data_IF_433043334278
#
_entry.id   IF_433043334278
#
_cell.length_a   1.000
_cell.length_b   1.000
_cell.length_c   1.000
_cell.angle_alpha   90.00
_cell.angle_beta   90.00
_cell.angle_gamma   90.00
#
_symmetry.space_group_name_H-M   'P 1'
#
loop_
_entity.id
_entity.type
_entity.pdbx_description
1 polymer ?
#
# COMPACT_ATOMS: atom_id res chain seq x y z
N UNK A 1 -8.20 2.40 -21.29
CA UNK A 1 -8.16 2.92 -20.00
C UNK A 1 -7.36 2.81 -19.50
N UNK A 2 -6.80 3.23 -18.84
CA UNK A 2 -5.47 3.18 -17.70
C UNK A 2 -5.81 2.55 -16.41
N UNK A 3 -5.59 1.76 -15.92
CA UNK A 3 -6.37 1.07 -14.58
C UNK A 3 -5.43 1.79 -13.40
N UNK A 4 -6.14 2.98 -13.13
CA UNK A 4 -5.71 4.12 -12.01
C UNK A 4 -6.04 3.77 -10.75
N UNK A 5 -6.48 2.84 -10.25
CA UNK A 5 -6.72 2.35 -8.74
C UNK A 5 -5.77 2.50 -7.84
N UNK A 6 -4.05 2.71 -7.98
CA UNK A 6 -3.01 2.70 -6.99
C UNK A 6 -3.10 4.18 -7.05
N UNK A 7 -3.17 5.00 -8.19
CA UNK A 7 -2.67 6.70 -8.14
C UNK A 7 -4.22 7.03 -7.26
N UNK A 8 -5.18 6.34 -7.67
CA UNK A 8 -6.46 7.16 -6.74
C UNK A 8 -6.81 6.62 -5.42
N UNK A 9 -5.95 5.81 -4.53
CA UNK A 9 -5.47 5.78 -3.41
C UNK A 9 -4.90 7.54 -2.81
N UNK A 10 -3.74 7.98 -3.65
CA UNK A 10 -3.31 9.16 -2.96
C UNK A 10 -4.52 10.63 -2.83
N UNK A 11 -4.87 11.08 -2.23
CA UNK A 11 -5.17 12.09 -2.02
C UNK A 11 -4.83 13.61 -1.13
N UNK A 12 -3.37 13.55 -1.24
CA UNK A 12 -2.80 14.00 -0.24
C UNK A 12 -3.61 14.87 1.14
N UNK A 13 -4.28 13.82 1.49
CA UNK A 13 -4.48 14.11 3.05
C UNK A 13 -4.45 12.80 3.72
N UNK A 14 -5.09 12.05 3.30
CA UNK A 14 -5.07 10.61 4.53
C UNK A 14 -3.42 9.48 3.96
N UNK A 15 -3.84 9.65 2.61
CA UNK A 15 -2.72 9.21 1.98
C UNK A 15 -1.57 9.64 0.97
N UNK A 16 -0.66 9.91 1.08
CA UNK A 16 0.74 10.99 0.54
C UNK A 16 1.09 10.08 -0.63
N UNK A 17 1.11 9.02 -0.66
CA UNK A 17 2.36 7.97 -1.88
C UNK A 17 1.25 6.16 -1.28
N UNK A 18 1.23 5.47 -2.26
CA UNK A 18 0.74 4.34 -2.65
C UNK A 18 1.77 3.65 -3.25
N UNK A 19 1.57 2.29 -3.33
CA UNK A 19 2.55 1.53 -4.54
C UNK A 19 1.78 -0.30 -4.98
N UNK A 20 2.06 -0.78 -5.69
CA UNK A 20 1.52 -2.27 -5.95
C UNK A 20 3.09 -2.96 -6.38
N UNK A 21 2.80 -3.97 -5.27
CA UNK A 21 4.48 -4.79 -5.22
C UNK A 21 4.37 -6.58 -5.68
N UNK A 22 4.39 -7.37 -6.28
CA UNK A 22 4.17 -8.56 -6.50
C UNK A 22 4.53 -9.05 -5.67
N UNK A 23 4.37 -10.51 -5.54
CA UNK A 23 4.60 -12.02 -4.78
C UNK A 23 6.22 -11.49 -4.58
N UNK A 24 7.07 -11.21 -5.30
CA UNK A 24 8.41 -11.10 -4.77
C UNK A 24 8.75 -9.67 -3.80
N UNK A 25 7.96 -8.93 -4.17
CA UNK A 25 8.12 -7.68 -3.47
C UNK A 25 8.92 -6.85 -4.40
N UNK A 26 9.13 -6.73 -5.89
CA UNK A 26 9.07 -5.81 -6.83
C UNK A 26 7.88 -5.11 -6.74
N UNK A 27 8.36 -3.31 -6.95
CA UNK A 27 7.47 -2.33 -7.47
C UNK A 27 6.88 -2.53 -8.47
N UNK A 28 5.11 -2.72 -8.81
CA UNK A 28 5.06 -2.70 -10.48
C UNK A 28 5.18 -1.62 -10.55
N UNK A 29 3.93 -0.67 -9.78
CA UNK A 29 3.63 0.66 -9.88
C UNK A 29 3.71 1.63 -8.03
N UNK A 30 4.21 2.93 -8.11
CA UNK A 30 3.92 3.78 -7.53
C UNK A 30 3.75 4.83 -8.08
N UNK A 31 3.14 5.99 -6.86
CA UNK A 31 2.54 7.50 -6.95
C UNK A 31 3.99 8.41 -6.60
N UNK A 32 4.88 7.77 -5.85
CA UNK A 32 6.12 8.75 -5.51
C UNK A 32 7.08 8.12 -5.49
N UNK A 33 8.15 8.40 -6.17
CA UNK A 33 10.03 8.22 -6.33
C UNK A 33 10.21 8.31 -5.14
N UNK A 34 9.79 8.87 -4.43
CA UNK A 34 10.63 8.98 -3.02
C UNK A 34 10.03 8.06 -2.40
N UNK A 35 9.02 7.46 -2.22
CA UNK A 35 8.46 6.18 -1.58
C UNK A 35 9.41 5.19 -2.19
N UNK A 36 10.00 4.39 -1.41
CA UNK A 36 11.12 3.25 -1.59
C UNK A 36 9.98 1.59 -0.95
N UNK A 37 9.14 1.04 -1.52
CA UNK A 37 8.24 0.47 -0.85
C UNK A 37 9.12 -1.34 -0.40
N UNK A 38 9.73 -1.16 -1.75
CA UNK A 38 10.93 -2.37 -1.28
C UNK A 38 11.76 -2.38 -0.15
N UNK A 39 11.93 -1.38 0.48
CA UNK A 39 12.62 -1.74 1.79
C UNK A 39 12.22 -2.27 2.81
N UNK A 40 10.67 -2.50 2.64
CA UNK A 40 9.60 -3.02 3.75
C UNK A 40 9.68 -4.54 3.59
N UNK A 41 10.16 -5.17 2.26
CA UNK A 41 10.83 -6.39 2.55
C UNK A 41 11.51 -6.62 3.31
N UNK A 42 12.50 -5.72 3.95
CA UNK A 42 13.48 -6.09 5.12
C UNK A 42 13.25 -6.05 6.37
N UNK A 43 12.14 -5.61 6.43
CA UNK A 43 10.81 -5.63 7.78
C UNK A 43 9.36 -6.49 7.69
N UNK A 44 9.34 -7.17 6.47
CA UNK A 44 8.11 -7.99 6.66
C UNK A 44 8.99 -9.17 6.22
N UNK A 45 8.27 -10.25 6.60
CA UNK A 45 8.50 -11.45 6.39
C UNK A 45 7.23 -11.79 5.08
N UNK A 46 7.34 -11.99 4.17
CA UNK A 46 6.65 -11.80 2.77
C UNK A 46 5.91 -13.57 3.07
N UNK A 47 6.25 -13.99 3.83
CA UNK A 47 5.41 -15.19 4.19
C UNK A 47 4.23 -15.69 5.14
N UNK A 48 4.32 -14.57 5.76
CA UNK A 48 3.34 -14.30 6.81
C UNK A 48 1.75 -14.84 6.35
N UNK A 49 0.62 -14.85 7.11
CA UNK A 49 -0.71 -15.24 6.98
C UNK A 49 -1.05 -13.62 7.05
N UNK A 50 -1.05 -12.47 7.74
CA UNK A 50 -1.26 -11.65 8.35
C UNK A 50 -1.29 -10.54 7.33
N UNK A 51 -2.48 -10.38 6.38
CA UNK A 51 -3.38 -9.68 5.09
C UNK A 51 -2.98 -8.00 5.74
N UNK A 52 -2.36 -7.31 6.89
CA UNK A 52 -2.92 -6.08 7.00
C UNK A 52 -1.91 -6.15 8.16
N UNK A 53 -0.53 -5.02 7.95
CA UNK A 53 0.81 -4.80 8.96
C UNK A 53 0.72 -3.08 8.96
N UNK A 54 0.83 -2.57 9.85
CA UNK A 54 1.06 -1.39 10.06
C UNK A 54 2.32 -0.67 11.02
N UNK A 55 2.87 0.12 10.02
CA UNK A 55 4.12 0.87 10.84
C UNK A 55 3.98 1.55 11.19
N UNK A 56 4.28 2.22 12.46
CA UNK A 56 3.96 3.74 12.82
C UNK A 56 5.78 4.59 12.86
N UNK A 57 5.77 4.93 12.21
CA UNK A 57 7.37 5.81 11.95
C UNK A 57 7.29 7.13 12.54
N UNK A 58 8.34 7.58 13.25
CA UNK A 58 8.24 8.82 13.84
C UNK A 58 7.53 9.65 12.59
N UNK A 59 8.05 9.96 11.12
CA UNK A 59 7.46 10.91 10.33
C UNK A 59 6.05 10.64 9.46
N UNK A 60 5.89 9.25 9.44
CA UNK A 60 4.82 8.63 8.72
C UNK A 60 4.57 7.46 9.13
N UNK A 61 3.35 6.80 8.79
CA UNK A 61 2.91 5.70 9.27
C UNK A 61 2.89 5.12 7.83
N UNK A 62 3.28 3.71 7.65
CA UNK A 62 2.86 3.35 6.09
C UNK A 62 2.10 1.99 6.80
N UNK A 63 1.15 1.52 6.04
CA UNK A 63 0.23 0.21 5.82
C UNK A 63 0.22 -0.42 4.66
N UNK A 64 0.32 -1.68 5.05
CA UNK A 64 0.84 -2.85 3.74
C UNK A 64 -0.31 -3.87 4.14
N UNK A 65 -1.11 -4.02 2.90
CA UNK A 65 -2.24 -4.99 2.66
C UNK A 65 -1.65 -6.12 1.70
N UNK A 66 -1.30 -7.49 1.99
CA UNK A 66 -1.58 -8.28 1.51
C UNK A 66 -2.87 -8.93 0.60
N UNK A 67 -2.79 -9.33 -0.08
CA UNK A 67 -3.81 -9.87 -1.78
C UNK A 67 -3.56 -11.22 -1.34
N UNK A 68 -4.65 -12.07 -2.02
CA UNK A 68 -5.00 -13.44 -1.92
C UNK A 68 -3.80 -14.00 -3.09
N UNK A 69 -3.96 -12.90 -4.05
CA UNK A 69 -3.04 -13.26 -5.42
C UNK A 69 -1.24 -13.25 -4.73
N UNK A 70 -0.51 -12.77 -3.70
CA UNK A 70 0.43 -13.01 -2.66
C UNK A 70 0.57 -11.42 -3.40
N UNK A 71 0.70 -10.35 -4.02
CA UNK A 71 0.38 -9.29 -4.12
C UNK A 71 0.79 -8.24 -3.09
N UNK A 72 1.39 -7.07 -2.98
CA UNK A 72 0.98 -6.31 -1.87
C UNK A 72 0.39 -4.92 -2.17
N UNK A 73 -0.50 -4.10 -1.62
CA UNK A 73 -0.43 -2.51 -1.89
C UNK A 73 0.04 -1.89 -0.47
N UNK A 74 0.57 -1.18 -0.70
CA UNK A 74 1.72 -0.35 -0.06
C UNK A 74 1.41 1.14 -0.17
N UNK A 75 0.64 1.37 1.36
CA UNK A 75 0.26 3.37 1.52
C UNK A 75 1.04 3.87 2.44
N UNK A 76 1.59 5.16 2.14
CA UNK A 76 1.99 5.99 3.58
C UNK A 76 1.11 7.26 3.93
N UNK A 77 1.35 7.16 4.56
CA UNK A 77 0.37 8.01 5.32
C UNK A 77 0.81 9.48 6.14
N UNK A 78 0.74 10.43 5.94
CA UNK A 78 1.06 11.67 6.97
C UNK A 78 1.18 11.25 8.53
N UNK A 79 1.66 11.83 9.08
CA UNK A 79 1.74 11.66 10.83
C UNK A 79 0.54 12.47 11.10
N UNK A 80 -0.73 11.87 12.12
CA UNK A 80 -1.82 12.82 12.77
C UNK A 80 -3.21 12.55 11.16
N UNK A 81 -2.71 11.64 10.51
CA UNK A 81 -3.86 11.44 9.25
C UNK A 81 -4.78 10.93 9.84
N UNK A 82 -5.86 10.56 9.28
CA UNK A 82 -7.08 9.70 9.53
C UNK A 82 -6.62 8.29 9.23
N UNK A 83 -6.29 7.31 9.74
CA UNK A 83 -6.17 6.12 9.58
C UNK A 83 -7.54 5.15 9.23
N UNK A 84 -8.42 5.78 9.81
CA UNK A 84 -9.77 5.19 9.18
C UNK A 84 -10.35 5.36 7.62
N UNK A 85 -10.01 6.26 7.28
CA UNK A 85 -10.67 6.83 5.86
C UNK A 85 -9.04 6.13 5.10
N UNK A 86 -8.44 5.77 5.28
CA UNK A 86 -6.68 5.69 4.78
C UNK A 86 -7.05 4.02 4.49
N UNK A 87 -7.48 3.24 5.62
CA UNK A 87 -7.71 1.70 5.46
C UNK A 87 -9.28 1.47 4.76
N UNK A 88 -10.01 2.13 4.97
CA UNK A 88 -11.32 2.23 4.02
C UNK A 88 -10.98 2.28 2.49
N UNK A 89 -10.39 2.99 2.39
CA UNK A 89 -9.93 3.50 0.81
C UNK A 89 -8.78 2.26 0.45
N UNK A 90 -8.57 1.87 1.30
CA UNK A 90 -7.34 0.69 0.87
C UNK A 90 -8.12 -0.49 0.86
N UNK A 91 -8.72 -0.93 2.17
CA UNK A 91 -9.77 -1.76 1.56
C UNK A 91 -10.60 -2.10 0.32
N UNK A 92 -11.17 -1.04 -0.18
CA UNK A 92 -11.70 -0.95 -1.64
C UNK A 92 -11.19 -1.20 -2.98
N UNK A 93 -9.83 -0.47 -2.92
CA UNK A 93 -9.05 -1.18 -3.65
C UNK A 93 -8.29 -2.34 -3.97
N UNK A 94 -8.56 -2.95 -2.59
CA UNK A 94 -7.98 -4.14 -2.75
C UNK A 94 -8.30 -5.42 -3.00
N UNK A 95 -9.48 -4.92 -2.92
CA UNK A 95 -10.80 -6.10 -4.01
C UNK A 95 -11.12 -5.67 -5.79
N UNK A 96 -10.86 -4.18 -5.62
CA UNK A 96 -11.29 -3.47 -7.23
C UNK A 96 -9.82 -4.06 -8.39
N UNK A 97 -8.58 -4.20 -7.18
CA UNK A 97 -7.52 -4.40 -7.61
C UNK A 97 -7.36 -5.82 -8.61
N UNK A 98 -7.92 -6.90 -8.12
CA UNK A 98 -7.79 -8.16 -8.30
C UNK A 98 -8.32 -8.75 -10.15
N UNK A 99 -9.12 -8.11 -10.25
CA UNK A 99 -9.94 -8.50 -11.69
C UNK A 99 -8.41 -8.50 -12.73
N UNK A 100 -7.50 -7.49 -12.19
CA UNK A 100 -6.07 -7.05 -12.77
C UNK A 100 -4.68 -7.51 -13.04
N UNK A 101 -4.89 -8.71 -11.58
CA UNK A 101 -3.58 -8.80 -11.08
C UNK A 101 -3.29 -10.40 -11.56
#
# INVERSE_FOLDING_TARGET
MSNTIIADLVDGECIISAALMDPQGFTIERTSSDFKPTVMNELLDLSDDSNLVTLVGENSTVIICKLESGHAIVIQCPNGANLGKARQKLSRSSIAIIPFL
#
